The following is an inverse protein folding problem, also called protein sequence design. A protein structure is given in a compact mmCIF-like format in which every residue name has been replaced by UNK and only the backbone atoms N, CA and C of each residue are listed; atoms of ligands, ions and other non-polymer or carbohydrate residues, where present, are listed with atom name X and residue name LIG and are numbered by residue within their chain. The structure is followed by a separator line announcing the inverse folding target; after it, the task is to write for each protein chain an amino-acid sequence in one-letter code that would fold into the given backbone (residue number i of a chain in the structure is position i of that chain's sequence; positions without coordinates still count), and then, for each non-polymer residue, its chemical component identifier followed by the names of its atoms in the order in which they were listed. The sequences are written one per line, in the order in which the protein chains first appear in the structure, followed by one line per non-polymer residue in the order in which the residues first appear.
data_IF_002443820964
#
_entry.id   IF_002443820964
#
_cell.length_a   1.000
_cell.length_b   1.000
_cell.length_c   1.000
_cell.angle_alpha   90.00
_cell.angle_beta   90.00
_cell.angle_gamma   90.00
#
_symmetry.space_group_name_H-M   'P 1'
#
loop_
_entity.id
_entity.type
_entity.pdbx_description
1 polymer ?
#
# COMPACT_ATOMS: atom_id res chain seq x y z
N UNK A 1 -8.58 -9.78 -7.53
CA UNK A 1 -9.53 -10.20 -6.38
C UNK A 1 -10.05 -11.44 -6.85
N UNK A 2 -10.62 -12.09 -6.28
CA UNK A 2 -11.53 -13.65 -6.10
C UNK A 2 -12.61 -13.12 -7.19
N UNK A 3 -12.90 -13.51 -8.04
CA UNK A 3 -14.09 -13.61 -8.73
C UNK A 3 -15.43 -13.48 -7.71
N UNK A 4 -15.99 -14.23 -7.06
CA UNK A 4 -16.84 -14.64 -6.02
C UNK A 4 -17.24 -13.38 -5.47
N UNK A 5 -16.09 -12.25 -4.58
CA UNK A 5 -16.23 -11.30 -3.58
C UNK A 5 -16.41 -10.30 -4.85
N UNK A 6 -16.60 -10.04 -6.26
CA UNK A 6 -16.65 -8.91 -6.74
C UNK A 6 -18.42 -8.25 -6.94
N UNK A 7 -19.67 -9.25 -6.37
CA UNK A 7 -20.66 -8.90 -6.46
C UNK A 7 -20.71 -8.57 -5.04
N UNK A 8 -20.06 -8.55 -4.24
CA UNK A 8 -19.79 -8.12 -2.51
C UNK A 8 -19.28 -6.83 -2.62
N UNK A 9 -17.81 -6.92 -3.29
CA UNK A 9 -17.65 -5.64 -3.26
C UNK A 9 -18.52 -4.23 -4.15
N UNK A 10 -19.24 -4.28 -5.32
CA UNK A 10 -19.79 -4.49 -5.89
C UNK A 10 -21.43 -3.39 -5.17
N UNK A 11 -21.91 -4.28 -4.19
CA UNK A 11 -22.88 -4.13 -3.26
C UNK A 11 -22.13 -2.87 -2.12
N UNK A 12 -21.33 -2.76 -1.98
CA UNK A 12 -20.62 -1.72 -1.21
C UNK A 12 -20.27 0.08 -1.93
N UNK A 13 -20.92 -0.47 -3.69
CA UNK A 13 -20.45 0.72 -4.04
C UNK A 13 -19.00 1.08 -4.54
N UNK A 14 -18.08 0.00 -4.20
CA UNK A 14 -16.77 -0.16 -4.84
C UNK A 14 -16.42 -0.57 -6.63
N UNK A 15 -16.33 0.06 -7.58
CA UNK A 15 -16.01 0.06 -8.73
C UNK A 15 -14.50 -0.04 -9.09
N UNK A 16 -13.82 -1.17 -8.44
CA UNK A 16 -12.21 -1.72 -8.74
C UNK A 16 -11.89 -1.24 -10.26
N UNK A 17 -12.97 -1.60 -11.62
CA UNK A 17 -11.94 -1.01 -12.73
C UNK A 17 -12.36 0.30 -13.30
N UNK A 18 -13.38 1.07 -12.68
CA UNK A 18 -13.08 2.27 -12.58
C UNK A 18 -12.01 2.82 -12.13
N UNK A 19 -11.64 2.47 -10.74
CA UNK A 19 -10.79 3.02 -9.71
C UNK A 19 -8.97 2.38 -10.63
N UNK A 20 -8.90 1.34 -10.88
CA UNK A 20 -7.57 0.94 -11.63
C UNK A 20 -7.60 1.45 -13.16
N UNK A 21 -8.95 1.91 -13.56
CA UNK A 21 -8.83 2.32 -15.28
C UNK A 21 -8.62 0.60 -16.30
N UNK A 22 -8.57 -0.32 -15.81
CA UNK A 22 -8.70 -1.43 -16.33
C UNK A 22 -9.53 -2.40 -15.79
N UNK A 23 -10.01 -3.79 -16.44
CA UNK A 23 -10.69 -4.84 -15.91
C UNK A 23 -9.88 -6.13 -15.07
N UNK A 24 -8.66 -5.55 -14.48
CA UNK A 24 -8.05 -6.58 -13.77
C UNK A 24 -8.10 -6.75 -12.59
N UNK A 25 -9.77 -6.16 -11.91
CA UNK A 25 -10.28 -6.10 -10.62
C UNK A 25 -8.68 -6.68 -9.66
N UNK A 26 -7.64 -6.11 -9.90
CA UNK A 26 -6.54 -5.67 -8.63
C UNK A 26 -6.60 -4.76 -7.56
N UNK A 27 -6.37 -5.42 -6.48
CA UNK A 27 -6.31 -4.80 -4.98
C UNK A 27 -4.78 -4.25 -4.97
N UNK A 28 -4.84 -2.98 -4.50
CA UNK A 28 -3.70 -2.36 -4.50
C UNK A 28 -2.89 -2.76 -3.19
N UNK A 29 -1.54 -3.23 -3.45
CA UNK A 29 -0.44 -3.42 -2.15
C UNK A 29 0.14 -2.39 -1.25
N UNK A 30 -0.85 -2.23 -0.14
CA UNK A 30 -0.20 -1.29 0.37
C UNK A 30 1.35 -1.01 0.56
N UNK A 31 1.98 0.01 0.34
CA UNK A 31 3.64 -0.06 0.88
C UNK A 31 3.70 1.68 1.72
N UNK A 32 4.71 1.28 2.40
CA UNK A 32 4.94 2.33 3.05
C UNK A 32 7.15 2.47 2.99
N UNK A 33 7.52 3.95 2.30
CA UNK A 33 8.99 4.06 2.09
C UNK A 33 8.98 5.40 2.60
N UNK A 34 10.16 5.47 3.19
CA UNK A 34 11.33 6.66 3.94
C UNK A 34 12.04 6.85 2.32
N UNK A 35 11.87 7.90 1.82
CA UNK A 35 12.91 8.65 0.91
C UNK A 35 13.81 9.15 1.16
N UNK A 36 15.08 9.73 0.89
CA UNK A 36 15.93 10.47 1.46
C UNK A 36 15.69 11.54 0.16
N UNK A 37 16.58 12.24 0.57
CA UNK A 37 16.50 13.85 -0.65
C UNK A 37 17.17 13.29 -1.81
N UNK A 38 18.07 12.48 -1.86
CA UNK A 38 18.40 12.36 -2.99
C UNK A 38 18.10 11.13 -3.91
N UNK A 39 16.31 10.79 -3.47
CA UNK A 39 15.53 9.80 -3.50
C UNK A 39 15.80 8.70 -3.71
N UNK A 40 16.72 8.13 -2.51
CA UNK A 40 16.85 6.49 -2.06
C UNK A 40 16.36 6.09 -1.16
N UNK A 41 15.63 4.87 -1.57
CA UNK A 41 15.01 4.29 -0.21
C UNK A 41 15.89 3.86 0.79
N UNK A 42 15.36 4.61 2.04
CA UNK A 42 15.88 4.32 3.40
C UNK A 42 15.14 3.04 3.95
N UNK A 43 14.03 2.83 4.29
CA UNK A 43 12.95 1.90 4.58
C UNK A 43 12.06 1.76 3.62
N UNK A 44 11.53 0.09 3.70
CA UNK A 44 10.55 -0.29 2.63
C UNK A 44 9.59 -1.36 3.59
N UNK A 45 8.17 -1.06 3.50
CA UNK A 45 7.45 -1.92 4.07
C UNK A 45 6.41 -2.57 3.12
N UNK A 46 6.15 -3.55 2.34
CA UNK A 46 5.28 -4.14 1.38
C UNK A 46 4.81 -5.11 1.95
N UNK A 47 3.78 -5.60 2.25
CA UNK A 47 2.58 -6.07 2.58
C UNK A 47 1.60 -6.43 1.95
N UNK A 48 0.88 -7.71 1.16
CA UNK A 48 0.16 -8.28 0.80
C UNK A 48 -1.07 -7.74 1.74
N UNK A 49 -0.74 -8.54 2.71
CA UNK A 49 -2.08 -8.34 4.01
C UNK A 49 -2.22 -7.21 4.28
N UNK A 50 -3.25 -6.47 3.93
CA UNK A 50 -3.63 -5.19 3.95
C UNK A 50 -4.24 -4.89 5.42
N UNK A 51 -3.97 -5.41 6.10
CA UNK A 51 -4.56 -5.07 7.60
C UNK A 51 -3.06 -5.13 8.40
N UNK A 52 -2.00 -5.55 7.87
CA UNK A 52 -0.69 -5.76 8.87
C UNK A 52 -0.24 -3.96 8.16
N UNK A 53 0.97 -3.40 8.97
CA UNK A 53 1.36 -2.09 9.24
C UNK A 53 2.61 -1.84 9.94
N UNK A 54 3.33 -1.03 9.26
CA UNK A 54 4.32 -0.71 9.48
C UNK A 54 4.50 -0.25 11.05
N UNK A 55 5.36 -0.77 12.04
CA UNK A 55 5.26 0.27 13.23
C UNK A 55 5.82 1.74 13.59
N UNK A 56 4.92 2.58 13.48
CA UNK A 56 5.97 4.06 13.86
C UNK A 56 6.88 4.31 14.05
N UNK A 57 7.23 3.45 15.15
CA UNK A 57 8.24 3.53 15.68
C UNK A 57 9.75 3.36 14.52
N UNK A 58 9.26 2.68 13.68
CA UNK A 58 10.51 2.14 12.76
C UNK A 58 11.07 3.30 12.06
N UNK A 59 9.51 4.11 10.93
CA UNK A 59 9.92 5.19 10.29
C UNK A 59 10.33 6.22 11.47
N UNK A 60 9.76 6.69 12.32
CA UNK A 60 10.60 7.72 13.04
C UNK A 60 12.08 7.17 13.10
N UNK A 61 12.70 5.78 13.81
CA UNK A 61 14.00 5.36 13.65
C UNK A 61 14.61 5.42 12.05
N UNK A 62 14.06 5.15 11.17
CA UNK A 62 14.73 5.89 9.52
C UNK A 62 14.98 7.19 9.64
N UNK A 63 14.10 7.87 10.03
CA UNK A 63 14.15 9.31 9.46
C UNK A 63 15.22 9.86 10.53
N UNK A 64 15.16 9.67 11.53
CA UNK A 64 16.40 9.72 12.68
C UNK A 64 18.00 9.59 12.26
N UNK A 65 17.89 8.43 11.47
CA UNK A 65 19.26 7.89 10.52
C UNK A 65 19.09 9.06 9.42
N UNK A 66 18.96 9.36 8.60
CA UNK A 66 19.06 10.43 7.35
C UNK A 66 18.94 11.97 7.82
N UNK A 67 18.49 12.53 9.20
CA UNK A 67 18.63 13.52 9.44
C UNK A 67 20.31 14.00 9.97
N UNK A 68 21.16 14.18 9.60
CA UNK A 68 22.16 15.15 9.31
C UNK A 68 22.13 16.36 10.16
#
# INVERSE_FOLDING_TARGET
MPEELRPVYAQFGIDLPAANGDNSFELPVPASYVINRDSIIMLDFVEVDHIKRIEPSYIIAALKKIAV
#
